data_IF_786683785887
#
_entry.id   IF_786683785887
#
_cell.length_a   1.000
_cell.length_b   1.000
_cell.length_c   1.000
_cell.angle_alpha   90.00
_cell.angle_beta   90.00
_cell.angle_gamma   90.00
#
_symmetry.space_group_name_H-M   'P 1'
#
loop_
_entity.id
_entity.type
_entity.pdbx_description
1 polymer ?
#
# COMPACT_ATOMS: atom_id res chain seq x y z
N UNK A 1 -11.07 15.66 -13.51
CA UNK A 1 -10.16 14.59 -13.21
C UNK A 1 -9.54 15.10 -11.45
N UNK A 2 -10.36 14.34 -10.43
CA UNK A 2 -10.00 14.97 -9.11
C UNK A 2 -8.96 13.95 -8.69
N UNK A 3 -7.67 14.64 -8.07
CA UNK A 3 -6.79 13.71 -7.49
C UNK A 3 -6.99 13.78 -6.25
N UNK A 4 -7.17 12.27 -5.26
CA UNK A 4 -7.83 12.14 -4.07
C UNK A 4 -6.48 11.88 -3.08
N UNK A 5 -5.37 11.19 -3.63
CA UNK A 5 -4.38 10.63 -3.08
C UNK A 5 -3.03 10.47 -3.85
N UNK A 6 -2.02 9.65 -3.19
CA UNK A 6 -1.26 9.06 -3.73
C UNK A 6 -0.10 8.38 -2.81
N UNK A 7 0.28 7.90 -3.34
CA UNK A 7 1.66 6.51 -2.77
C UNK A 7 2.96 6.58 -3.52
N UNK A 8 3.75 6.99 -2.99
CA UNK A 8 5.08 7.51 -3.50
C UNK A 8 6.20 8.26 -2.55
N UNK A 9 7.09 8.46 -3.36
CA UNK A 9 8.53 9.09 -2.45
C UNK A 9 8.26 10.43 -2.35
N UNK A 10 7.54 11.02 -3.25
CA UNK A 10 7.13 12.50 -3.56
C UNK A 10 5.54 12.85 -4.72
N UNK A 11 5.30 14.15 -4.24
CA UNK A 11 4.61 14.52 -5.39
C UNK A 11 4.44 14.21 -7.18
N UNK A 12 5.71 14.38 -7.28
CA UNK A 12 6.58 13.91 -8.44
C UNK A 12 6.47 12.33 -9.39
N UNK A 13 7.46 11.83 -8.27
CA UNK A 13 7.32 9.84 -7.99
C UNK A 13 6.83 9.89 -7.49
N UNK A 14 5.28 8.97 -8.06
CA UNK A 14 4.21 8.65 -7.31
C UNK A 14 2.81 8.17 -8.07
N UNK A 15 1.96 7.24 -7.39
CA UNK A 15 1.07 6.32 -8.47
C UNK A 15 0.27 7.43 -7.31
N UNK A 16 -0.40 7.94 -8.72
CA UNK A 16 -2.08 9.28 -7.99
C UNK A 16 -3.09 8.38 -8.08
N UNK A 17 -4.09 8.59 -7.03
CA UNK A 17 -5.23 7.57 -6.80
C UNK A 17 -5.86 8.88 -7.33
N UNK A 18 -7.34 8.72 -8.66
CA UNK A 18 -7.82 9.75 -8.83
C UNK A 18 -9.45 9.35 -9.31
N UNK A 19 -9.94 10.21 -9.14
CA UNK A 19 -11.72 9.98 -9.72
C UNK A 19 -12.08 11.05 -10.53
N UNK A 20 -12.97 10.62 -11.47
CA UNK A 20 -13.82 11.03 -12.55
C UNK A 20 -14.97 10.70 -13.11
N UNK A 21 -15.78 11.62 -13.85
CA UNK A 21 -17.07 10.96 -13.81
C UNK A 21 -16.82 9.43 -14.64
N UNK A 22 -15.55 8.86 -15.26
CA UNK A 22 -15.95 8.10 -16.24
C UNK A 22 -15.05 6.79 -15.46
N UNK A 23 -14.27 6.87 -14.54
CA UNK A 23 -13.93 6.48 -13.99
C UNK A 23 -13.85 6.51 -12.36
N UNK A 24 -12.92 5.41 -12.21
CA UNK A 24 -12.81 5.74 -10.43
C UNK A 24 -10.70 4.60 -10.12
N UNK A 25 -10.28 5.26 -10.17
CA UNK A 25 -9.02 5.17 -9.82
C UNK A 25 -8.09 4.96 -7.82
N UNK A 26 -8.94 4.25 -7.27
CA UNK A 26 -8.86 4.65 -6.18
C UNK A 26 -8.64 3.31 -5.43
N UNK A 27 -8.01 3.15 -4.20
CA UNK A 27 -7.79 2.11 -3.50
C UNK A 27 -9.17 1.50 -3.04
N UNK A 28 -9.31 0.77 -3.22
CA UNK A 28 -10.28 -0.42 -2.41
C UNK A 28 -10.08 -1.34 -1.88
N UNK A 29 -10.96 -2.16 -1.10
CA UNK A 29 -10.16 -2.93 0.34
C UNK A 29 -8.90 -2.35 1.27
N UNK A 30 -9.50 -1.51 1.36
CA UNK A 30 -8.47 -0.43 2.53
C UNK A 30 -8.53 -1.76 3.87
N UNK A 31 -7.19 -2.17 4.23
CA UNK A 31 -7.23 -2.74 5.55
C UNK A 31 -6.06 -2.13 6.11
N UNK A 32 -5.76 -1.76 7.65
CA UNK A 32 -4.98 -1.12 7.78
C UNK A 32 -5.08 -2.03 9.45
N UNK A 33 -3.42 -2.55 9.43
CA UNK A 33 -3.31 -3.45 11.08
C UNK A 33 -2.29 -2.91 11.63
N UNK A 34 -2.44 -3.16 12.80
CA UNK A 34 -1.35 -3.64 13.41
C UNK A 34 -0.93 -4.10 14.97
N UNK A 35 -0.48 -4.09 15.39
CA UNK A 35 -0.10 -4.97 16.56
C UNK A 35 0.93 -4.80 18.07
N UNK A 36 0.94 -4.49 19.37
CA UNK A 36 1.68 -4.35 20.26
C UNK A 36 1.68 -5.83 20.65
N UNK A 37 3.24 -6.00 21.21
CA UNK A 37 4.07 -6.98 21.41
C UNK A 37 3.80 -7.33 23.48
N UNK A 38 3.94 -8.33 23.70
CA UNK A 38 3.27 -8.43 25.23
C UNK A 38 3.71 -9.84 25.39
N UNK A 39 5.11 -9.87 26.36
CA UNK A 39 5.39 -10.83 27.29
C UNK A 39 4.83 -11.65 28.17
N UNK A 40 4.57 -12.59 28.64
CA UNK A 40 3.44 -13.13 29.65
C UNK A 40 5.13 -14.03 30.33
N UNK A 41 4.65 -13.64 31.65
CA UNK A 41 5.81 -14.11 32.74
C UNK A 41 4.88 -14.67 33.69
N UNK A 42 5.36 -16.16 34.21
CA UNK A 42 4.77 -17.28 34.71
C UNK A 42 4.90 -16.97 36.54
N UNK A 43 3.82 -16.87 37.13
CA UNK A 43 4.42 -16.69 38.51
C UNK A 43 3.71 -18.01 39.18
N UNK A 44 4.55 -18.16 40.64
CA UNK A 44 4.22 -18.88 41.55
C UNK A 44 3.11 -18.52 41.95
N UNK A 45 1.91 -19.71 42.37
CA UNK A 45 0.79 -19.55 42.71
C UNK A 45 -0.09 -18.32 42.70
N UNK A 46 -0.30 -17.59 41.08
CA UNK A 46 -0.98 -16.69 41.16
C UNK A 46 -0.83 -16.29 39.26
N UNK A 47 -1.72 -15.67 39.10
CA UNK A 47 -1.91 -14.86 37.65
C UNK A 47 -0.57 -14.92 36.77
N UNK A 48 -0.81 -14.76 35.94
CA UNK A 48 0.72 -14.55 35.48
C UNK A 48 0.66 -13.64 34.74
N UNK A 49 2.11 -12.36 34.73
CA UNK A 49 2.08 -10.93 34.70
C UNK A 49 2.09 -11.03 32.85
N UNK A 50 1.70 -9.76 32.36
CA UNK A 50 2.07 -9.57 31.41
C UNK A 50 2.56 -8.43 31.27
N UNK A 51 3.81 -7.91 30.08
CA UNK A 51 4.27 -6.87 30.15
C UNK A 51 5.02 -6.11 28.72
N UNK A 52 4.46 -4.97 28.43
CA UNK A 52 4.80 -4.62 26.68
C UNK A 52 5.70 -4.64 26.68
N UNK A 53 6.10 -5.16 25.43
CA UNK A 53 7.70 -5.04 25.48
C UNK A 53 8.23 -4.43 24.23
N UNK A 54 6.70 -3.90 22.95
CA UNK A 54 6.88 -2.86 22.02
C UNK A 54 5.88 -2.90 21.18
N UNK A 55 6.21 -2.16 19.60
CA UNK A 55 5.24 -1.93 18.61
C UNK A 55 5.52 -2.69 17.60
N UNK A 56 4.97 -3.70 16.77
CA UNK A 56 5.32 -4.29 15.78
C UNK A 56 4.94 -2.95 14.53
N UNK A 57 5.66 -3.54 13.77
CA UNK A 57 5.50 -2.04 12.38
C UNK A 57 3.69 -3.04 11.57
N UNK A 58 2.98 -1.34 11.70
CA UNK A 58 1.76 -1.59 11.34
C UNK A 58 1.71 -2.31 9.57
N UNK A 59 0.77 -2.65 9.39
CA UNK A 59 0.79 -3.42 8.03
C UNK A 59 -0.81 -2.27 7.26
N UNK A 60 -0.74 -1.92 5.97
CA UNK A 60 -1.56 -1.29 5.23
C UNK A 60 -2.42 -2.17 3.66
N UNK A 61 -2.75 -2.50 3.42
CA UNK A 61 -3.33 -3.69 2.20
C UNK A 61 -4.27 -2.84 1.64
N UNK A 62 -4.17 -2.85 0.69
CA UNK A 62 -4.90 -2.16 -0.33
C UNK A 62 -4.73 -2.87 -2.04
N UNK A 63 -6.37 -2.92 -2.48
CA UNK A 63 -6.31 -3.34 -3.98
C UNK A 63 -6.62 -2.07 -4.74
N UNK A 64 -5.92 -2.02 -6.30
CA UNK A 64 -6.05 -0.74 -7.10
C UNK A 64 -6.12 -1.40 -8.43
N UNK A 65 -7.58 -0.98 -9.11
CA UNK A 65 -7.63 -1.43 -10.44
C UNK A 65 -6.67 -0.17 -11.42
N UNK A 66 -5.97 -0.56 -12.30
CA UNK A 66 -5.25 -0.12 -13.71
C UNK A 66 -5.64 -0.30 -14.89
N UNK A 67 -6.58 1.03 -15.37
CA UNK A 67 -7.16 0.50 -17.25
C UNK A 67 -6.16 1.11 -18.23
N UNK A 68 -6.21 1.22 -19.49
CA UNK A 68 -5.81 1.73 -20.16
C UNK A 68 -6.61 2.88 -21.02
N UNK A 69 -8.04 2.49 -21.11
CA UNK A 69 -8.98 3.23 -21.39
C UNK A 69 -9.03 4.58 -20.55
N UNK A 70 -8.26 5.09 -19.77
CA UNK A 70 -8.94 6.06 -19.13
C UNK A 70 -7.19 7.01 -19.04
N UNK A 71 -6.35 6.98 -19.92
CA UNK A 71 -5.02 7.50 -20.07
C UNK A 71 -4.08 7.36 -19.46
N UNK A 72 -4.14 5.68 -18.41
CA UNK A 72 -3.57 5.42 -17.67
C UNK A 72 -2.56 4.46 -18.51
N UNK A 73 -0.89 3.78 -18.28
CA UNK A 73 -0.45 2.57 -19.22
C UNK A 73 -0.02 1.84 -17.86
N UNK A 74 -0.60 0.72 -17.71
CA UNK A 74 -0.81 0.47 -16.05
C UNK A 74 0.51 -0.63 -16.22
N UNK A 75 1.40 -0.62 -16.97
CA UNK A 75 2.43 -1.33 -16.49
C UNK A 75 3.73 0.04 -16.61
N UNK A 76 3.51 1.13 -16.27
CA UNK A 76 4.18 1.99 -16.23
C UNK A 76 4.04 2.02 -14.73
N UNK A 77 2.68 1.93 -13.98
CA UNK A 77 2.20 2.14 -12.46
C UNK A 77 2.79 0.91 -11.92
N UNK A 78 2.86 -0.18 -12.84
CA UNK A 78 3.34 -1.36 -12.39
C UNK A 78 4.94 -1.25 -11.91
N UNK A 79 5.91 -0.82 -12.72
CA UNK A 79 7.20 -0.38 -12.75
C UNK A 79 7.57 0.38 -11.46
N UNK A 80 6.63 1.83 -11.06
CA UNK A 80 7.14 2.63 -10.24
C UNK A 80 7.08 1.60 -8.62
N UNK A 81 5.84 0.90 -8.73
CA UNK A 81 5.25 0.03 -7.63
C UNK A 81 6.79 -0.96 -7.47
N UNK A 82 7.34 -1.58 -8.53
CA UNK A 82 8.09 -2.48 -8.50
C UNK A 82 9.10 -2.50 -7.15
N UNK A 83 9.88 -0.85 -8.28
CA UNK A 83 11.07 -0.14 -8.15
C UNK A 83 11.32 0.18 -6.49
N UNK A 84 10.01 0.69 -5.76
CA UNK A 84 9.85 0.82 -4.05
C UNK A 84 10.10 -0.22 -3.94
N UNK A 85 9.29 -1.41 -3.69
CA UNK A 85 9.53 -2.68 -3.54
C UNK A 85 11.37 -2.98 -3.72
N UNK A 86 11.76 -3.29 -4.52
CA UNK A 86 13.25 -3.69 -4.67
C UNK A 86 14.29 -2.99 -4.58
N UNK A 87 13.73 -1.36 -4.47
CA UNK A 87 15.05 -0.82 -3.72
C UNK A 87 14.89 -0.39 -2.27
N UNK A 88 13.48 -0.60 -2.19
CA UNK A 88 13.50 -0.66 -0.32
C UNK A 88 13.47 0.61 0.14
N UNK A 89 12.80 1.69 -1.08
CA UNK A 89 12.30 2.92 -0.67
C UNK A 89 11.32 2.92 0.45
N UNK A 90 11.36 4.31 1.24
CA UNK A 90 10.41 4.10 1.92
C UNK A 90 9.50 5.55 1.66
N UNK A 91 8.17 4.83 1.33
CA UNK A 91 7.14 5.97 0.57
C UNK A 91 5.83 6.37 1.34
N UNK A 92 5.59 7.40 1.05
CA UNK A 92 4.35 8.30 1.94
C UNK A 92 3.15 7.71 1.27
N UNK A 93 2.00 7.28 1.64
CA UNK A 93 0.70 6.72 1.66
C UNK A 93 -0.32 8.22 2.13
N UNK A 94 -0.88 8.91 1.09
CA UNK A 94 -1.59 9.90 1.12
C UNK A 94 -3.58 9.68 0.32
N UNK A 95 -4.41 9.90 0.98
CA UNK A 95 -5.58 9.49 0.72
C UNK A 95 -6.51 10.77 1.57
N UNK A 96 -6.96 11.47 0.79
CA UNK A 96 -7.74 12.65 0.84
C UNK A 96 -6.87 13.67 1.71
N UNK A 97 -7.23 14.29 2.48
CA UNK A 97 -6.69 15.53 2.96
C UNK A 97 -4.82 14.63 4.53
N UNK A 98 -5.18 13.38 4.54
CA UNK A 98 -4.14 13.09 5.34
C UNK A 98 -3.64 12.33 5.04
N UNK A 99 -2.39 12.23 5.35
CA UNK A 99 -1.00 10.92 5.00
C UNK A 99 -1.76 9.93 6.11
N UNK A 100 -1.02 9.21 6.14
CA UNK A 100 -1.78 7.41 6.63
C UNK A 100 -0.50 6.73 7.23
N UNK A 101 -0.45 6.61 8.30
CA UNK A 101 0.92 5.90 9.21
C UNK A 101 1.59 7.32 10.00
N UNK A 102 2.48 7.24 10.89
CA UNK A 102 3.03 7.98 11.76
C UNK A 102 4.48 8.41 10.88
N UNK A 103 4.59 6.91 10.29
CA UNK A 103 6.15 6.78 9.44
C UNK A 103 5.53 6.48 8.33
N UNK A 104 6.75 6.34 7.68
CA UNK A 104 6.82 6.16 5.84
C UNK A 104 6.33 4.33 5.79
N UNK A 105 6.25 4.12 4.64
CA UNK A 105 6.00 3.23 4.26
C UNK A 105 6.47 2.21 3.56
N UNK A 106 7.09 0.87 3.56
CA UNK A 106 7.82 0.20 2.67
C UNK A 106 6.98 -0.64 1.64
N UNK A 107 7.04 -1.21 0.54
CA UNK A 107 6.25 -1.84 -0.19
C UNK A 107 6.98 -3.34 -0.38
N UNK A 108 6.47 -4.51 0.53
CA UNK A 108 6.86 -5.61 1.06
C UNK A 108 6.73 -6.68 0.36
N UNK A 109 4.97 -6.54 -0.52
CA UNK A 109 4.78 -7.73 -1.41
C UNK A 109 3.85 -6.78 -2.42
N UNK A 110 3.31 -7.17 -3.33
CA UNK A 110 2.39 -7.32 -4.39
C UNK A 110 2.14 -8.36 -5.18
N UNK A 111 1.21 -8.07 -5.89
CA UNK A 111 0.21 -9.10 -6.47
C UNK A 111 -0.61 -8.61 -7.40
N UNK A 112 -0.18 -9.27 -8.45
CA UNK A 112 -0.67 -8.38 -10.07
C UNK A 112 -1.92 -9.54 -10.95
N UNK A 113 -3.06 -9.19 -11.07
CA UNK A 113 -3.69 -9.96 -11.54
C UNK A 113 -4.16 -8.85 -13.07
N UNK A 114 -3.53 -9.88 -14.55
CA UNK A 114 -4.06 -8.96 -15.47
C UNK A 114 -5.65 -10.01 -16.09
N UNK A 115 -5.94 -8.54 -15.99
CA UNK A 115 -7.46 -9.55 -16.28
C UNK A 115 -7.60 -9.22 -18.44
N UNK A 116 -7.01 -8.31 -18.91
CA UNK A 116 -7.76 -8.19 -20.10
C UNK A 116 -6.39 -7.57 -20.91
N UNK A 117 -6.18 -8.11 -21.99
CA UNK A 117 -4.95 -7.59 -22.92
C UNK A 117 -5.50 -7.23 -23.96
N UNK A 118 -4.53 -6.50 -25.25
CA UNK A 118 -5.59 -5.79 -26.22
C UNK A 118 -5.08 -6.66 -27.06
N UNK A 119 -5.62 -6.25 -28.47
CA UNK A 119 -5.34 -7.08 -29.64
C UNK A 119 -3.95 -7.22 -30.06
N UNK A 120 -2.89 -6.43 -29.67
CA UNK A 120 -1.57 -6.75 -29.54
C UNK A 120 -0.79 -6.77 -28.45
N UNK A 121 -1.95 -7.56 -27.90
CA UNK A 121 -0.96 -8.57 -26.42
C UNK A 121 -0.43 -7.48 -25.20
N UNK A 122 -0.76 -6.26 -25.13
CA UNK A 122 -0.29 -5.06 -24.27
C UNK A 122 -1.54 -4.97 -23.25
N UNK A 123 -1.15 -4.89 -21.84
CA UNK A 123 -2.14 -5.12 -20.57
C UNK A 123 -2.89 -3.96 -20.94
N UNK A 124 -4.57 -4.00 -20.63
CA UNK A 124 -5.62 -2.96 -20.60
C UNK A 124 -6.34 -2.97 -19.37
N UNK A 125 -6.49 -4.16 -18.87
CA UNK A 125 -6.93 -3.96 -17.54
C UNK A 125 -6.14 -4.93 -16.15
N UNK A 126 -5.55 -4.63 -15.16
CA UNK A 126 -5.09 -5.00 -14.33
C UNK A 126 -5.30 -4.65 -12.58
N UNK A 127 -5.42 -5.92 -12.28
CA UNK A 127 -5.75 -5.44 -10.37
C UNK A 127 -4.66 -5.54 -9.42
N UNK A 128 -4.22 -5.01 -8.92
CA UNK A 128 -3.13 -5.00 -8.15
C UNK A 128 -3.39 -4.68 -6.71
N UNK A 129 -2.76 -5.64 -5.99
CA UNK A 129 -3.04 -5.91 -4.73
C UNK A 129 -1.65 -5.58 -3.90
N UNK A 130 -1.57 -4.78 -3.20
CA UNK A 130 -0.02 -3.76 -2.66
C UNK A 130 -0.43 -3.98 -0.64
N UNK A 131 0.72 -4.59 -0.25
CA UNK A 131 1.00 -4.61 0.97
C UNK A 131 1.44 -4.09 1.41
N UNK A 132 1.79 -3.13 2.17
CA UNK A 132 3.10 -2.00 2.51
C UNK A 132 3.45 -2.14 3.97
N UNK A 133 3.96 -2.35 4.43
CA UNK A 133 4.42 -2.49 6.07
C UNK A 133 5.25 -0.99 6.50
N UNK A 134 5.26 -0.54 7.87
CA UNK A 134 5.58 0.74 8.42
C UNK A 134 6.78 0.78 8.35
N UNK A 135 7.94 1.84 8.14
CA UNK A 135 9.05 1.94 7.58
C UNK A 135 9.76 2.47 9.21
N UNK A 136 10.00 1.38 10.05
CA UNK A 136 10.16 2.07 11.63
C UNK A 136 11.98 1.97 11.26
N UNK A 137 12.43 3.11 12.25
CA UNK A 137 13.73 3.51 12.75
C UNK A 137 14.03 3.29 13.88
N UNK A 138 15.41 3.32 14.17
CA UNK A 138 16.02 2.65 15.63
C UNK A 138 16.79 4.62 15.88
#
# INVERSE_FOLDING_TARGET
>A
MAVIGYLGKDTEDCILFTVSDDFVRSPENMKWSGSARYATHQRHNTHALTEYTGMDPDGFTFDMTLTAMLGVVPMDELVKLWRYERDGEAVALTIGTKGYGKYRWNVVKHSIKLKHTDGRGEVYVAVVSVTLQEYLRS
#
